data_IF_833563954722
#
_entry.id   IF_833563954722
#
_cell.length_a   1.000
_cell.length_b   1.000
_cell.length_c   1.000
_cell.angle_alpha   90.00
_cell.angle_beta   90.00
_cell.angle_gamma   90.00
#
_symmetry.space_group_name_H-M   'P 1'
#
loop_
_entity.id
_entity.type
_entity.pdbx_description
1 polymer ?
#
# COMPACT_ATOMS: atom_id res chain seq x y z
N UNK A 1 -42.52 -4.49 18.65
CA UNK A 1 -41.62 -4.11 19.39
C UNK A 1 -40.53 -5.16 19.08
N UNK A 2 -40.86 -6.18 18.32
CA UNK A 2 -39.97 -7.56 18.44
C UNK A 2 -39.03 -7.80 17.29
N UNK A 3 -39.22 -6.73 16.18
CA UNK A 3 -38.18 -6.64 14.90
C UNK A 3 -36.97 -5.73 14.70
N UNK A 4 -37.21 -5.06 15.88
CA UNK A 4 -35.75 -3.85 16.03
C UNK A 4 -34.77 -4.79 16.71
N UNK A 5 -35.27 -5.70 17.57
CA UNK A 5 -34.23 -6.96 18.81
C UNK A 5 -33.44 -7.38 17.63
N UNK A 6 -34.46 -8.47 16.61
CA UNK A 6 -33.47 -9.58 15.89
C UNK A 6 -32.77 -8.57 14.76
N UNK A 7 -33.26 -7.48 14.10
CA UNK A 7 -32.67 -6.78 13.26
C UNK A 7 -31.06 -6.36 13.68
N UNK A 8 -31.01 -6.06 15.24
CA UNK A 8 -29.86 -5.36 15.22
C UNK A 8 -28.37 -6.93 15.68
N UNK A 9 -29.01 -8.33 16.52
CA UNK A 9 -28.32 -9.16 16.77
C UNK A 9 -27.92 -9.92 14.80
N UNK A 10 -28.45 -9.67 14.15
CA UNK A 10 -28.11 -10.36 12.83
C UNK A 10 -26.75 -9.24 12.29
N UNK A 11 -27.28 -8.09 12.48
CA UNK A 11 -26.08 -6.94 11.66
C UNK A 11 -24.63 -7.18 12.70
N UNK A 12 -24.58 -7.47 13.87
CA UNK A 12 -23.98 -7.61 14.96
C UNK A 12 -23.32 -8.88 14.64
N UNK A 13 -23.89 -10.12 13.94
CA UNK A 13 -23.17 -11.22 13.82
C UNK A 13 -22.41 -11.30 12.25
N UNK A 14 -23.07 -10.55 11.63
CA UNK A 14 -22.59 -10.71 10.47
C UNK A 14 -21.23 -9.76 10.17
N UNK A 15 -21.75 -8.52 10.83
CA UNK A 15 -19.61 -7.51 10.99
C UNK A 15 -18.75 -8.13 11.94
N UNK A 16 -19.56 -9.44 12.77
CA UNK A 16 -18.08 -10.21 13.31
C UNK A 16 -17.72 -10.74 12.71
N UNK A 17 -18.79 -11.80 11.73
CA UNK A 17 -17.76 -12.78 10.78
C UNK A 17 -17.02 -12.49 9.63
N UNK A 18 -17.43 -10.94 9.21
CA UNK A 18 -16.41 -10.80 8.31
C UNK A 18 -15.34 -9.76 8.95
N UNK A 19 -15.02 -9.38 9.83
CA UNK A 19 -13.90 -8.75 10.95
C UNK A 19 -12.80 -10.48 10.91
N UNK A 20 -13.79 -11.91 11.40
CA UNK A 20 -13.10 -12.47 11.29
C UNK A 20 -12.33 -13.25 9.78
N UNK A 21 -13.27 -12.80 8.97
CA UNK A 21 -12.71 -13.32 7.43
C UNK A 21 -11.24 -12.51 7.02
N UNK A 22 -11.64 -10.98 7.35
CA UNK A 22 -11.05 -9.96 7.32
C UNK A 22 -9.45 -10.50 7.94
N UNK A 23 -9.28 -11.00 8.94
CA UNK A 23 -8.38 -11.06 10.34
C UNK A 23 -7.60 -12.24 9.42
N UNK A 24 -8.18 -13.02 9.54
CA UNK A 24 -7.67 -14.46 8.50
C UNK A 24 -6.62 -13.93 7.21
N UNK A 25 -7.60 -13.06 6.56
CA UNK A 25 -6.61 -12.71 5.48
C UNK A 25 -5.97 -12.26 5.37
N UNK A 26 -5.62 -11.05 6.41
CA UNK A 26 -4.41 -10.36 6.65
C UNK A 26 -3.36 -11.55 7.09
N UNK A 27 -3.47 -12.32 7.69
CA UNK A 27 -2.35 -13.27 8.45
C UNK A 27 -2.19 -13.40 7.52
N UNK A 28 -3.08 -14.98 6.93
CA UNK A 28 -2.36 -15.13 6.16
C UNK A 28 -1.42 -14.79 4.80
N UNK A 29 -1.92 -13.68 4.40
CA UNK A 29 -0.87 -13.11 3.40
C UNK A 29 0.30 -12.44 4.01
N UNK A 30 0.33 -11.82 5.24
CA UNK A 30 1.60 -11.29 5.96
C UNK A 30 2.52 -12.70 6.52
N UNK A 31 1.81 -14.08 6.65
CA UNK A 31 2.75 -15.11 6.87
C UNK A 31 3.42 -15.61 5.67
N UNK A 32 2.74 -15.54 4.51
CA UNK A 32 3.43 -15.77 2.98
C UNK A 32 4.12 -15.12 2.40
N UNK A 33 4.07 -13.72 2.94
CA UNK A 33 4.85 -12.74 2.37
C UNK A 33 6.39 -12.54 3.35
N UNK A 34 6.08 -13.21 4.36
CA UNK A 34 7.62 -13.45 5.47
C UNK A 34 8.23 -14.15 5.30
N UNK A 35 7.58 -15.43 4.27
CA UNK A 35 8.08 -16.15 3.92
C UNK A 35 8.93 -16.25 2.61
N UNK A 36 8.39 -15.48 1.98
CA UNK A 36 8.77 -14.70 0.41
C UNK A 36 10.31 -13.74 0.97
N UNK A 37 10.05 -13.49 1.89
CA UNK A 37 11.44 -12.42 2.85
C UNK A 37 11.31 -11.14 2.72
N UNK A 38 10.11 -10.69 2.51
CA UNK A 38 9.31 -9.59 3.13
C UNK A 38 9.53 -8.47 4.37
N UNK A 39 9.71 -7.95 4.53
CA UNK A 39 9.81 -7.35 6.09
C UNK A 39 8.21 -6.69 6.21
N UNK A 40 7.59 -7.50 6.64
CA UNK A 40 5.78 -7.26 7.04
C UNK A 40 5.92 -6.61 8.47
N UNK A 41 5.02 -5.78 8.87
CA UNK A 41 4.49 -5.18 9.58
C UNK A 41 3.32 -4.80 10.30
N UNK A 42 2.75 -4.63 11.20
CA UNK A 42 1.19 -4.22 11.43
C UNK A 42 1.10 -2.59 10.86
N UNK A 43 -0.16 -2.08 10.39
CA UNK A 43 -0.69 -0.82 10.27
C UNK A 43 -1.73 -0.63 11.07
N UNK A 44 -1.99 0.38 11.71
CA UNK A 44 -2.98 0.49 12.90
C UNK A 44 -4.07 1.07 11.70
N UNK A 45 -5.36 0.52 12.21
CA UNK A 45 -6.72 0.78 11.77
C UNK A 45 -7.33 1.96 11.15
N UNK A 46 -7.59 1.76 10.14
CA UNK A 46 -8.01 3.04 9.72
C UNK A 46 -7.17 3.79 9.00
N UNK A 47 -5.57 3.35 9.19
CA UNK A 47 -4.95 4.33 8.93
C UNK A 47 -3.71 3.71 8.06
N UNK A 48 -2.58 4.40 7.23
CA UNK A 48 -1.37 3.65 6.86
C UNK A 48 -0.26 3.55 7.90
N UNK A 49 -0.32 4.30 9.47
CA UNK A 49 0.22 4.46 9.72
C UNK A 49 1.07 2.79 10.24
N UNK A 50 2.64 2.70 10.27
CA UNK A 50 2.84 1.24 11.23
C UNK A 50 2.40 1.57 13.14
N UNK A 51 2.60 0.44 13.13
CA UNK A 51 1.82 0.07 14.70
C UNK A 51 3.21 0.54 15.96
N UNK A 52 4.23 -0.07 15.20
CA UNK A 52 5.66 0.28 16.05
C UNK A 52 6.28 1.19 16.32
N UNK A 53 6.61 2.23 17.57
CA UNK A 53 7.36 3.38 17.12
C UNK A 53 8.72 3.19 16.88
N UNK A 54 9.47 3.86 15.54
CA UNK A 54 11.12 3.67 15.14
C UNK A 54 10.95 2.45 14.02
N UNK A 55 9.51 2.05 14.09
CA UNK A 55 9.42 0.99 12.95
C UNK A 55 10.72 1.22 11.43
N UNK A 56 11.33 2.25 11.03
CA UNK A 56 12.04 1.58 9.79
C UNK A 56 13.03 0.93 10.52
N UNK A 57 13.75 1.30 11.73
CA UNK A 57 15.04 0.87 12.20
C UNK A 57 14.68 0.07 12.91
N UNK A 58 13.72 -0.91 12.82
CA UNK A 58 13.52 -2.20 13.95
C UNK A 58 14.00 -3.85 12.75
N UNK A 59 14.24 -4.77 14.23
CA UNK A 59 14.64 -5.78 13.16
C UNK A 59 13.32 -6.42 12.74
N UNK A 60 13.85 -6.84 11.30
CA UNK A 60 12.60 -7.57 10.56
C UNK A 60 11.99 -8.79 11.57
N UNK A 61 10.92 -8.41 11.71
CA UNK A 61 10.63 -9.80 12.13
C UNK A 61 10.30 -11.18 11.71
N UNK A 62 10.40 -12.71 12.51
CA UNK A 62 10.22 -13.77 11.77
C UNK A 62 8.82 -13.75 12.14
N UNK A 63 7.93 -14.85 11.28
CA UNK A 63 6.64 -15.04 11.06
C UNK A 63 6.25 -14.98 12.64
N UNK A 64 6.39 -15.80 13.40
CA UNK A 64 6.07 -16.15 14.58
C UNK A 64 6.34 -14.76 15.32
N UNK A 65 7.25 -14.05 15.54
CA UNK A 65 7.38 -12.67 16.08
C UNK A 65 5.78 -11.94 15.57
N UNK A 66 5.84 -12.05 14.33
CA UNK A 66 4.91 -11.06 13.57
C UNK A 66 3.47 -11.06 14.46
N UNK A 67 3.34 -12.62 14.19
CA UNK A 67 1.94 -12.97 14.56
C UNK A 67 1.66 -13.18 15.73
N UNK A 68 2.04 -13.04 17.03
CA UNK A 68 2.60 -12.65 18.56
C UNK A 68 1.95 -11.38 18.55
N UNK A 69 2.33 -10.72 18.18
CA UNK A 69 1.31 -8.88 18.05
C UNK A 69 0.38 -8.66 16.89
N UNK A 70 -0.28 -9.41 16.46
CA UNK A 70 -1.25 -9.24 15.77
C UNK A 70 -2.19 -8.66 17.01
N UNK A 71 -3.17 -7.76 16.09
CA UNK A 71 -4.61 -8.25 17.14
C UNK A 71 -5.49 -7.32 15.83
N UNK A 72 -6.97 -7.76 16.09
CA UNK A 72 -8.19 -7.44 15.25
C UNK A 72 -8.22 -6.39 14.34
N UNK A 73 -8.35 -6.50 12.90
CA UNK A 73 -8.58 -4.78 11.98
C UNK A 73 -7.38 -4.36 11.69
N UNK A 74 -6.47 -5.14 12.54
CA UNK A 74 -4.86 -4.32 11.61
C UNK A 74 -4.72 -4.67 10.15
N UNK A 75 -4.38 -3.39 9.67
CA UNK A 75 -3.68 -3.31 8.13
C UNK A 75 -2.22 -4.19 7.99
N UNK A 76 -1.92 -4.08 6.77
CA UNK A 76 -0.34 -5.01 6.78
C UNK A 76 0.28 -4.00 5.55
N UNK A 77 1.21 -4.06 5.91
CA UNK A 77 2.41 -3.47 5.25
C UNK A 77 3.65 -4.23 5.22
N UNK A 78 4.80 -3.29 4.26
CA UNK A 78 6.02 -3.79 4.20
C UNK A 78 7.08 -2.34 4.27
N UNK A 79 8.68 -3.21 4.56
CA UNK A 79 9.36 -1.94 4.53
C UNK A 79 9.95 -2.27 3.19
N UNK A 80 9.85 -1.63 2.29
CA UNK A 80 10.92 -1.44 0.63
C UNK A 80 12.18 -1.27 0.92
N UNK A 81 12.72 -1.81 0.13
CA UNK A 81 14.41 -1.54 0.04
C UNK A 81 14.90 -2.83 0.50
N UNK A 82 16.06 -2.81 1.64
CA UNK A 82 16.92 -3.33 1.97
C UNK A 82 16.44 -4.30 2.90
N UNK A 83 15.27 -4.04 3.85
CA UNK A 83 14.84 -4.43 4.64
C UNK A 83 13.89 -5.80 3.84
N UNK A 84 13.77 -5.86 2.95
CA UNK A 84 12.82 -6.81 2.10
C UNK A 84 13.49 -7.60 1.04
N UNK A 85 14.15 -8.45 1.32
CA UNK A 85 15.01 -9.13 0.55
C UNK A 85 14.07 -10.47 0.02
N UNK A 86 13.84 -10.32 -1.62
CA UNK A 86 13.19 -11.65 -2.04
C UNK A 86 14.19 -12.31 -3.50
N UNK A 87 14.42 -14.04 -2.94
CA UNK A 87 15.60 -14.18 -3.83
C UNK A 87 16.87 -13.41 -4.13
N UNK A 88 17.65 -13.04 -3.21
CA UNK A 88 18.63 -11.86 -2.56
C UNK A 88 18.80 -10.86 -3.35
N UNK A 89 17.69 -10.43 -3.80
CA UNK A 89 17.09 -9.05 -4.19
C UNK A 89 16.17 -8.30 -3.28
N UNK A 90 16.67 -7.03 -3.36
CA UNK A 90 16.10 -5.79 -2.83
C UNK A 90 14.41 -5.31 -3.59
N UNK A 91 13.71 -5.38 -2.85
CA UNK A 91 12.04 -5.32 -3.30
C UNK A 91 11.88 -3.66 -3.01
N UNK A 92 11.81 -2.57 -3.86
CA UNK A 92 11.91 -1.52 -4.03
C UNK A 92 10.50 -1.18 -5.25
N UNK A 93 9.78 0.03 -4.86
CA UNK A 93 8.39 0.00 -5.43
C UNK A 93 8.52 1.13 -6.16
N UNK A 94 7.98 1.03 -7.58
CA UNK A 94 7.31 2.05 -8.24
C UNK A 94 5.85 2.43 -7.73
N UNK A 95 5.63 3.69 -7.03
CA UNK A 95 4.32 4.24 -7.00
C UNK A 95 3.82 4.82 -7.46
N UNK A 96 2.80 4.77 -8.18
CA UNK A 96 2.00 5.84 -9.04
C UNK A 96 0.69 5.98 -8.00
N UNK A 97 0.96 7.59 -7.46
CA UNK A 97 0.21 8.18 -6.48
C UNK A 97 -0.74 9.09 -7.25
N UNK A 98 -2.03 8.85 -7.53
CA UNK A 98 -2.91 9.75 -8.47
C UNK A 98 -4.27 10.16 -7.45
N UNK A 99 -4.01 11.70 -7.34
CA UNK A 99 -5.00 12.51 -6.62
C UNK A 99 -6.21 12.81 -7.16
N UNK A 100 -6.04 12.68 -8.22
CA UNK A 100 -7.40 13.94 -8.77
C UNK A 100 -7.71 12.53 -10.42
N UNK A 101 -8.74 11.46 -10.41
CA UNK A 101 -8.88 10.05 -11.17
C UNK A 101 -9.04 10.89 -12.68
N UNK A 102 -9.15 12.01 -12.82
CA UNK A 102 -9.25 11.56 -14.50
C UNK A 102 -8.11 12.32 -15.67
N UNK A 103 -6.65 12.40 -14.13
CA UNK A 103 -5.59 12.24 -15.15
C UNK A 103 -5.07 10.33 -15.05
N UNK A 104 -5.96 9.69 -14.77
CA UNK A 104 -4.84 8.43 -14.10
C UNK A 104 -4.19 7.52 -15.74
N UNK A 105 -5.18 8.31 -17.09
CA UNK A 105 -4.53 7.47 -17.77
C UNK A 105 -3.10 8.00 -18.09
N UNK A 106 -2.88 9.40 -17.78
CA UNK A 106 -2.03 9.99 -18.41
C UNK A 106 -0.26 9.30 -17.27
N UNK A 107 -1.04 9.38 -15.96
CA UNK A 107 0.14 9.02 -15.12
C UNK A 107 0.61 7.73 -15.32
N UNK A 108 -0.59 6.35 -15.85
CA UNK A 108 -0.08 5.18 -16.39
C UNK A 108 0.53 5.04 -17.43
N UNK A 109 0.33 5.98 -18.69
CA UNK A 109 1.45 6.01 -19.80
C UNK A 109 2.81 6.88 -19.69
N UNK A 110 2.72 7.55 -18.24
CA UNK A 110 3.85 8.56 -18.02
C UNK A 110 4.65 7.05 -17.36
N UNK A 111 4.34 6.17 -16.69
CA UNK A 111 4.75 5.60 -15.47
C UNK A 111 5.32 3.69 -16.51
N UNK A 112 4.80 3.75 -18.28
CA UNK A 112 4.74 2.77 -18.69
C UNK A 112 5.70 3.08 -19.67
N UNK A 113 5.90 4.69 -19.87
CA UNK A 113 7.59 5.23 -20.63
C UNK A 113 8.26 5.09 -19.87
N UNK A 114 8.51 5.63 -18.47
CA UNK A 114 9.45 5.46 -17.38
C UNK A 114 10.23 3.65 -17.60
N UNK A 115 9.52 2.83 -17.62
CA UNK A 115 9.30 1.37 -17.29
C UNK A 115 9.74 0.86 -18.80
N UNK A 116 10.06 1.48 -19.87
CA UNK A 116 10.16 1.32 -21.30
C UNK A 116 9.04 0.31 -21.47
N UNK A 117 7.92 0.56 -21.25
CA UNK A 117 6.95 -0.46 -21.82
C UNK A 117 6.66 -1.78 -20.71
N UNK A 118 6.83 -1.63 -19.65
CA UNK A 118 7.07 -3.08 -18.73
C UNK A 118 6.21 -2.35 -17.42
N UNK A 119 5.36 -1.13 -17.72
CA UNK A 119 4.67 -1.13 -16.44
C UNK A 119 3.62 -2.16 -16.21
N UNK A 120 3.26 -2.49 -15.16
CA UNK A 120 2.45 -4.35 -14.87
C UNK A 120 2.45 -3.84 -13.60
N UNK A 121 1.29 -3.37 -12.87
CA UNK A 121 0.88 -3.34 -11.28
C UNK A 121 1.04 -4.71 -10.81
N UNK A 122 1.65 -4.40 -9.54
CA UNK A 122 1.63 -5.56 -8.62
C UNK A 122 0.21 -5.54 -7.58
N UNK A 123 0.00 -4.33 -7.62
CA UNK A 123 -1.12 -4.01 -6.37
C UNK A 123 -2.16 -2.51 -6.90
N UNK A 124 -3.18 -2.84 -6.53
CA UNK A 124 -3.86 -1.78 -6.99
C UNK A 124 -4.53 -0.79 -5.56
N UNK A 125 -4.21 0.49 -5.27
CA UNK A 125 -4.46 0.53 -4.15
C UNK A 125 -6.14 0.68 -3.54
N UNK A 126 -6.35 1.00 -2.63
CA UNK A 126 -8.41 1.03 -2.69
C UNK A 126 -8.51 2.68 -2.80
N UNK A 127 -7.79 3.73 -3.09
CA UNK A 127 -8.31 4.69 -4.04
C UNK A 127 -8.59 4.36 -5.33
N UNK A 128 -8.36 3.06 -5.93
CA UNK A 128 -9.17 2.50 -7.38
C UNK A 128 -8.12 3.09 -8.50
N UNK A 129 -7.65 4.23 -8.10
CA UNK A 129 -6.39 4.64 -9.38
C UNK A 129 -5.40 4.38 -9.02
N UNK A 130 -4.49 4.56 -7.72
CA UNK A 130 -3.42 4.24 -7.49
C UNK A 130 -2.63 2.85 -7.61
N UNK A 131 -1.44 3.24 -8.30
CA UNK A 131 -0.93 1.56 -8.41
C UNK A 131 0.50 1.60 -7.76
N UNK A 132 0.88 0.41 -7.71
CA UNK A 132 2.15 -0.13 -6.83
C UNK A 132 2.51 -1.09 -7.86
N UNK A 133 3.92 -1.18 -8.30
CA UNK A 133 5.02 -2.13 -8.98
C UNK A 133 6.02 -2.59 -8.00
N UNK A 134 6.11 -3.99 -7.84
CA UNK A 134 7.26 -4.42 -7.26
C UNK A 134 8.16 -4.72 -7.72
N UNK A 135 9.36 -4.06 -7.86
CA UNK A 135 10.86 -4.11 -8.65
C UNK A 135 12.26 -4.78 -7.73
N UNK A 136 12.37 -5.91 -8.24
CA UNK A 136 13.69 -6.52 -7.74
C UNK A 136 14.44 -6.08 -8.11
N UNK A 137 15.39 -5.86 -6.96
CA UNK A 137 17.00 -4.48 -7.47
C UNK A 137 18.20 -5.17 -6.39
N UNK A 138 19.61 -5.67 -7.30
CA UNK A 138 20.59 -5.75 -6.83
C UNK A 138 20.66 -5.05 -5.45
N UNK A 139 21.19 -5.33 -4.19
CA UNK A 139 21.63 -5.27 -3.26
C UNK A 139 22.39 -3.45 -2.66
N UNK A 140 23.34 -3.44 -3.91
CA UNK A 140 24.56 -2.55 -4.51
C UNK A 140 23.65 -1.54 -5.36
N UNK A 141 22.47 -2.08 -5.27
CA UNK A 141 21.71 -0.96 -6.71
C UNK A 141 20.23 0.15 -5.73
N UNK A 142 20.38 -0.62 -4.28
CA UNK A 142 19.21 0.03 -3.91
C UNK A 142 19.79 1.63 -3.75
N UNK A 143 18.19 2.30 -3.78
CA UNK A 143 18.22 3.73 -3.54
C UNK A 143 19.04 4.17 -2.04
N UNK A 144 19.65 5.20 -1.91
CA UNK A 144 19.80 5.69 -0.89
C UNK A 144 18.59 6.48 -0.54
N UNK A 145 18.03 7.21 -1.51
CA UNK A 145 17.18 8.24 -1.00
C UNK A 145 15.35 7.53 -0.64
N UNK A 146 14.80 7.44 0.69
CA UNK A 146 13.87 6.96 1.13
C UNK A 146 12.88 6.69 -0.26
N UNK A 147 12.43 7.97 -1.23
CA UNK A 147 11.52 8.25 -1.93
C UNK A 147 12.47 9.12 -3.10
N UNK A 148 12.42 8.58 -3.84
CA UNK A 148 12.59 9.09 -5.30
C UNK A 148 12.08 9.86 -6.32
N UNK A 149 11.25 10.98 -6.44
CA UNK A 149 9.94 11.19 -7.19
C UNK A 149 10.82 10.82 -8.80
N UNK A 150 10.57 10.70 -9.41
CA UNK A 150 10.67 10.30 -11.11
C UNK A 150 9.94 11.15 -11.89
N UNK A 151 9.14 11.24 -12.07
CA UNK A 151 8.15 12.29 -12.77
C UNK A 151 6.36 12.82 -11.93
N UNK A 152 6.06 13.87 -12.22
CA UNK A 152 4.96 14.14 -11.46
C UNK A 152 4.37 14.63 -12.70
N UNK A 153 3.20 15.44 -12.05
CA UNK A 153 2.02 16.04 -13.43
C UNK A 153 2.66 17.67 -13.57
N UNK A 154 2.52 18.13 -15.04
CA UNK A 154 2.96 19.90 -14.70
C UNK A 154 1.56 20.54 -14.59
N UNK A 155 0.42 19.96 -13.82
CA UNK A 155 -0.71 20.25 -13.15
C UNK A 155 -1.03 19.87 -11.56
N UNK A 156 -1.49 20.78 -10.75
CA UNK A 156 -1.68 20.63 -9.48
C UNK A 156 -3.11 20.75 -9.12
N UNK A 157 -3.70 19.47 -7.90
CA UNK A 157 -4.88 19.94 -7.61
C UNK A 157 -4.82 20.92 -5.74
N UNK A 158 -6.06 21.93 -5.76
CA UNK A 158 -5.36 21.97 -4.39
C UNK A 158 -5.58 21.02 -2.86
N UNK A 159 -5.06 21.20 -1.88
CA UNK A 159 -5.61 19.93 -1.02
C UNK A 159 -7.03 20.27 -0.40
N UNK A 160 -7.37 21.64 -0.41
CA UNK A 160 -8.77 21.69 0.21
C UNK A 160 -10.19 21.54 -1.22
N UNK A 161 -9.84 21.41 -2.44
CA UNK A 161 -10.74 21.67 -2.90
C UNK A 161 -10.28 20.98 -4.45
N UNK A 162 -11.22 19.55 -4.76
CA UNK A 162 -10.94 19.04 -6.40
C UNK A 162 -10.74 20.43 -7.31
N UNK A 163 -10.13 21.84 -7.10
CA UNK A 163 -10.00 22.13 -8.27
C UNK A 163 -8.29 22.39 -9.04
N UNK A 164 -8.23 22.12 -10.12
CA UNK A 164 -6.97 22.06 -10.99
C UNK A 164 -6.91 23.17 -11.24
N UNK A 165 -5.37 23.60 -10.62
CA UNK A 165 -4.31 24.75 -10.88
C UNK A 165 -2.64 24.33 -11.37
N UNK A 166 -2.58 25.55 -11.61
CA UNK A 166 -0.89 25.29 -12.33
C UNK A 166 0.08 24.87 -11.00
N UNK A 167 0.96 24.23 -11.62
CA UNK A 167 1.64 23.33 -10.42
C UNK A 167 2.58 24.88 -10.18
N UNK A 168 2.83 24.59 -8.37
CA UNK A 168 3.41 25.31 -8.01
C UNK A 168 2.76 26.76 -7.36
N UNK A 169 1.54 25.89 -7.44
CA UNK A 169 -0.14 27.35 -6.77
C UNK A 169 0.02 26.88 -5.21
N UNK A 170 0.29 27.86 -4.79
CA UNK A 170 0.23 27.48 -3.03
C UNK A 170 -0.77 26.31 -2.51
N UNK A 171 -0.73 25.52 -1.69
CA UNK A 171 -1.49 24.58 -1.05
C UNK A 171 -1.69 23.58 -2.38
N UNK A 172 -0.98 23.47 -3.48
CA UNK A 172 -1.56 22.57 -4.60
C UNK A 172 -0.63 21.29 -3.88
N UNK A 173 -1.07 20.02 -4.61
CA UNK A 173 -0.25 18.78 -5.08
C UNK A 173 -0.40 18.49 -6.65
N UNK A 174 0.74 18.02 -7.11
CA UNK A 174 0.69 17.69 -8.38
C UNK A 174 -0.68 16.30 -8.52
N UNK A 175 -1.46 16.56 -9.93
CA UNK A 175 -2.61 15.46 -10.06
C UNK A 175 -1.88 14.21 -9.57
N UNK A 176 -1.05 13.84 -10.32
CA UNK A 176 -0.45 12.42 -9.82
C UNK A 176 1.08 12.82 -9.53
N UNK A 177 1.99 11.64 -8.82
CA UNK A 177 3.11 11.48 -8.80
C UNK A 177 3.78 10.14 -9.06
N UNK A 178 4.87 10.12 -9.58
CA UNK A 178 5.51 8.66 -9.70
C UNK A 178 7.09 8.72 -8.69
N UNK A 179 6.82 7.79 -7.96
CA UNK A 179 7.88 7.78 -7.19
C UNK A 179 8.55 6.42 -7.54
N UNK A 180 9.98 6.02 -7.16
CA UNK A 180 10.52 5.17 -6.89
C UNK A 180 10.50 5.04 -5.32
N UNK A 181 10.02 4.18 -4.31
CA UNK A 181 10.01 4.02 -2.83
C UNK A 181 11.56 3.03 -2.27
N UNK A 182 12.35 3.44 -1.84
CA UNK A 182 13.33 2.42 -0.96
C UNK A 182 13.51 2.29 0.04
N UNK A 183 14.42 2.33 1.14
CA UNK A 183 14.85 2.39 2.28
C UNK A 183 14.31 2.68 3.47
N UNK A 184 13.73 2.96 4.47
CA UNK A 184 12.91 3.49 4.90
C UNK A 184 11.66 3.97 4.83
N UNK A 185 10.99 3.24 3.56
CA UNK A 185 9.08 3.43 3.28
C UNK A 185 8.41 2.66 3.72
N UNK A 186 7.17 2.52 4.14
CA UNK A 186 6.07 1.76 4.39
C UNK A 186 5.29 1.41 3.13
N UNK A 187 5.08 0.13 2.32
CA UNK A 187 4.07 0.22 1.54
C UNK A 187 2.93 -0.70 1.94
N UNK A 188 1.52 -0.25 1.93
CA UNK A 188 0.46 -0.86 2.46
C UNK A 188 -0.23 -2.03 1.27
N UNK A 189 -0.17 -3.35 1.70
CA UNK A 189 -0.39 -4.53 0.92
C UNK A 189 -1.80 -5.07 0.99
N UNK A 190 -2.25 -5.70 -0.05
CA UNK A 190 -3.49 -6.30 0.24
C UNK A 190 -3.36 -7.16 1.53
N UNK A 191 -4.56 -7.53 1.58
CA UNK A 191 -6.19 -7.25 1.66
C UNK A 191 -6.16 -5.60 2.63
N UNK A 192 -5.57 -4.83 2.89
CA UNK A 192 -5.92 -3.91 3.74
C UNK A 192 -6.47 -3.10 3.27
N UNK A 193 -7.19 -2.21 4.14
CA UNK A 193 -8.56 -1.29 3.80
C UNK A 193 -8.09 0.46 3.73
N UNK A 194 -7.82 0.61 2.59
CA UNK A 194 -7.74 2.15 2.47
C UNK A 194 -8.51 3.33 3.63
N UNK A 195 -8.24 4.28 4.38
CA UNK A 195 -8.60 4.84 5.59
C UNK A 195 -9.78 5.77 4.83
N UNK A 196 -9.36 6.25 3.57
CA UNK A 196 -10.48 7.22 3.12
C UNK A 196 -11.68 6.85 2.26
N UNK A 197 -11.40 5.77 1.40
CA UNK A 197 -12.16 5.31 0.84
C UNK A 197 -13.02 3.76 1.40
N UNK A 198 -12.68 3.26 2.31
CA UNK A 198 -12.72 2.36 2.98
C UNK A 198 -12.84 0.79 1.90
N UNK A 199 -12.16 1.03 0.72
CA UNK A 199 -11.86 0.17 -0.26
C UNK A 199 -10.69 -0.69 0.22
N UNK A 200 -10.39 -1.88 -0.02
CA UNK A 200 -9.60 -2.91 0.27
C UNK A 200 -8.27 -2.64 -0.80
N UNK A 201 -7.30 -2.81 -0.80
CA UNK A 201 -6.14 -3.30 -1.69
C UNK A 201 -6.01 -4.43 -2.00
N UNK A 202 -5.74 -4.39 -3.78
CA UNK A 202 -5.99 -5.80 -4.44
C UNK A 202 -5.00 -5.77 -5.21
N UNK A 203 -4.83 -7.57 -5.03
CA UNK A 203 -3.30 -8.08 -5.83
C UNK A 203 -4.11 -8.06 -7.52
N UNK A 204 -2.76 -7.40 -8.41
CA UNK A 204 -3.35 -6.80 -10.03
C UNK A 204 -2.33 -8.20 -10.08
N UNK A 205 -1.26 -8.83 -9.66
CA UNK A 205 -0.46 -10.26 -10.55
C UNK A 205 -0.75 -10.71 -9.61
N UNK A 206 -1.22 -12.08 -10.09
CA UNK A 206 -1.24 -13.51 -9.92
C UNK A 206 -0.31 -14.23 -9.20
N UNK A 207 0.54 -13.84 -9.54
CA UNK A 207 2.14 -14.51 -8.72
C UNK A 207 2.10 -14.34 -7.25
N UNK A 208 1.19 -13.19 -6.97
CA UNK A 208 0.84 -12.74 -5.04
C UNK A 208 -0.30 -12.87 -4.90
N UNK A 209 -1.01 -13.54 -5.21
CA UNK A 209 -2.77 -13.91 -4.94
C UNK A 209 -2.62 -15.37 -4.33
N UNK A 210 -1.33 -16.11 -4.41
CA UNK A 210 -1.39 -18.02 -3.74
C UNK A 210 -0.92 -17.67 -2.82
#
# INVERSE_FOLDING_TARGET
>A
MNSRRHARTSEHEEAAADLKKFDKSIRETALRLCKLGFAVHWLRLGSKAPVEAGWPDLPVKTAEELMRTHQPAFNLGFRAGEPSIVDGLALVVLDVDIKHPDFAEEAYAAAKSLMGGNFRPTVISGSGVGRHQFLRVPLEKVPHKAALTLRSADVAVLNDEPRIVRLGTPKSKPVWTIELLSTGKNVVLPPSIHPDTGRQYEWADAEFVS
#
